data_IF_686833978986
#
_entry.id   IF_686833978986
#
_cell.length_a   1.000
_cell.length_b   1.000
_cell.length_c   1.000
_cell.angle_alpha   90.00
_cell.angle_beta   90.00
_cell.angle_gamma   90.00
#
_symmetry.space_group_name_H-M   'P 1'
#
loop_
_entity.id
_entity.type
_entity.pdbx_description
1 polymer ?
#
# COMPACT_ATOMS: atom_id res chain seq x y z
N UNK A 1 16.21 10.02 19.10
CA UNK A 1 15.65 9.65 17.94
C UNK A 1 14.33 8.76 18.63
N UNK A 2 13.27 9.04 18.76
CA UNK A 2 12.16 8.64 19.45
C UNK A 2 10.95 8.65 18.93
N UNK A 3 10.88 10.29 18.36
CA UNK A 3 9.92 10.28 16.84
C UNK A 3 9.71 9.23 15.94
N UNK A 4 10.97 9.21 15.57
CA UNK A 4 10.86 8.65 14.04
C UNK A 4 10.70 6.78 14.39
N UNK A 5 10.75 6.07 15.65
CA UNK A 5 10.20 5.14 15.86
C UNK A 5 8.61 4.52 16.36
N UNK A 6 8.14 6.03 16.40
CA UNK A 6 6.70 6.39 16.60
C UNK A 6 5.53 6.44 15.19
N UNK A 7 6.80 7.26 14.84
CA UNK A 7 5.83 7.64 13.12
C UNK A 7 6.49 6.72 12.00
N UNK A 8 6.91 5.74 12.02
CA UNK A 8 7.39 4.88 11.21
C UNK A 8 6.65 3.44 11.08
N UNK A 9 6.36 2.82 12.25
CA UNK A 9 5.25 2.16 12.61
C UNK A 9 3.89 2.54 11.68
N UNK A 10 3.34 3.87 12.07
CA UNK A 10 2.07 4.19 11.69
C UNK A 10 1.87 3.88 10.18
N UNK A 11 3.23 5.07 9.33
CA UNK A 11 2.74 4.37 8.30
C UNK A 11 3.10 3.02 7.68
N UNK A 12 3.99 2.15 8.10
CA UNK A 12 3.92 1.11 7.72
C UNK A 12 2.95 -0.03 7.68
N UNK A 13 2.09 0.13 9.12
CA UNK A 13 1.26 -0.83 9.62
C UNK A 13 0.36 -0.51 8.76
N UNK A 14 -0.33 0.59 8.39
CA UNK A 14 -1.03 1.59 7.93
C UNK A 14 -0.95 0.77 6.06
N UNK A 15 -0.17 1.05 5.31
CA UNK A 15 0.56 0.67 3.74
C UNK A 15 0.01 -0.80 4.03
N UNK A 16 0.65 -1.73 4.96
CA UNK A 16 0.86 -3.08 5.31
C UNK A 16 -0.61 -3.36 4.90
N UNK A 17 -1.18 -3.09 5.75
CA UNK A 17 -2.70 -2.99 6.09
C UNK A 17 -3.59 -2.78 4.76
N UNK A 18 -3.60 -1.88 4.32
CA UNK A 18 -3.53 -1.42 2.63
C UNK A 18 -3.76 -2.48 1.86
N UNK A 19 -2.76 -2.80 1.90
CA UNK A 19 -2.02 -3.63 0.71
C UNK A 19 -2.46 -5.20 0.60
N UNK A 20 -2.44 -5.51 2.06
CA UNK A 20 -2.84 -7.12 2.24
C UNK A 20 -4.51 -7.14 1.85
N UNK A 21 -4.66 -6.09 2.30
CA UNK A 21 -6.91 -5.92 2.05
C UNK A 21 -7.37 -5.28 1.12
N UNK A 22 -6.35 -5.01 0.38
CA UNK A 22 -6.95 -4.96 -1.44
C UNK A 22 -5.62 -5.37 -2.22
N UNK A 23 -4.76 -6.23 -1.86
CA UNK A 23 -4.10 -6.83 -3.25
C UNK A 23 -4.66 -7.21 -4.41
N UNK A 24 -5.70 -7.86 -4.43
CA UNK A 24 -6.14 -8.41 -5.53
C UNK A 24 -6.20 -7.06 -6.78
N UNK A 25 -7.34 -6.27 -6.00
CA UNK A 25 -7.66 -4.95 -7.01
C UNK A 25 -5.97 -3.95 -6.91
N UNK A 26 -5.12 -3.45 -6.01
CA UNK A 26 -4.29 -2.81 -6.28
C UNK A 26 -3.45 -3.55 -6.91
N UNK A 27 -2.98 -5.05 -7.28
CA UNK A 27 -2.56 -5.39 -8.47
C UNK A 27 -3.28 -5.36 -9.90
N UNK A 28 -3.90 -5.52 -9.52
CA UNK A 28 -5.22 -5.91 -10.96
C UNK A 28 -5.35 -3.86 -11.50
N UNK A 29 -4.97 -3.03 -11.00
CA UNK A 29 -5.45 -1.46 -11.33
C UNK A 29 -3.55 -1.03 -12.05
N UNK A 30 -3.79 0.24 -12.46
CA UNK A 30 -2.77 1.07 -12.77
C UNK A 30 -1.86 1.15 -11.33
N UNK A 31 -0.52 1.48 -11.12
CA UNK A 31 -0.13 2.03 -9.85
C UNK A 31 -0.39 2.93 -9.70
N UNK A 32 -0.67 4.15 -10.55
CA UNK A 32 -1.73 5.21 -10.39
C UNK A 32 -2.97 5.35 -9.40
N UNK A 33 -3.44 4.17 -9.75
CA UNK A 33 -4.98 3.91 -8.67
C UNK A 33 -5.03 4.51 -7.68
N UNK A 34 -3.85 4.11 -6.54
CA UNK A 34 -3.54 4.27 -5.10
C UNK A 34 -3.34 6.08 -4.69
N UNK A 35 -3.41 6.78 -5.88
CA UNK A 35 -2.76 8.32 -5.39
C UNK A 35 -4.21 9.24 -4.93
N UNK A 36 -5.58 8.55 -6.08
CA UNK A 36 -6.72 9.54 -5.38
C UNK A 36 -7.45 8.04 -4.38
N UNK A 37 -6.97 7.48 -3.72
CA UNK A 37 -7.48 6.71 -2.62
C UNK A 37 -6.98 7.04 -1.22
N UNK A 38 -5.54 7.74 -1.34
CA UNK A 38 -4.49 7.95 -0.09
C UNK A 38 -5.72 9.25 -0.11
N UNK A 39 -5.08 10.18 -1.36
CA UNK A 39 -5.68 11.48 -1.44
C UNK A 39 -6.74 12.10 -0.67
N UNK A 40 -8.01 11.34 -1.16
CA UNK A 40 -9.65 11.00 -1.02
C UNK A 40 -10.15 12.35 -1.58
N UNK A 41 -9.50 12.53 -3.13
CA UNK A 41 -9.86 13.13 -4.20
C UNK A 41 -9.75 12.93 -5.21
N UNK A 42 -10.01 12.74 -6.60
CA UNK A 42 -9.83 12.33 -8.28
C UNK A 42 -9.54 13.47 -8.64
N UNK A 43 -8.49 14.16 -10.03
CA UNK A 43 -8.58 15.16 -10.45
C UNK A 43 -9.75 14.81 -11.50
N UNK A 44 -10.05 13.74 -12.48
CA UNK A 44 -11.49 13.54 -12.78
C UNK A 44 -12.17 12.18 -12.56
N UNK A 45 -13.47 12.95 -12.43
CA UNK A 45 -14.56 11.61 -11.84
C UNK A 45 -14.21 11.54 -10.27
N UNK A 46 -15.27 10.52 -10.20
CA UNK A 46 -15.80 10.07 -9.04
C UNK A 46 -14.80 9.53 -7.94
N UNK A 47 -14.48 8.78 -7.12
CA UNK A 47 -14.17 7.94 -6.22
C UNK A 47 -14.29 6.41 -5.99
N UNK A 48 -13.98 5.25 -7.05
CA UNK A 48 -14.47 4.17 -6.75
C UNK A 48 -14.79 4.07 -5.12
N UNK A 49 -15.78 3.22 -4.61
CA UNK A 49 -15.84 2.44 -3.31
C UNK A 49 -14.64 2.18 -2.66
N UNK A 50 -13.83 1.58 -3.32
CA UNK A 50 -12.48 0.90 -2.80
C UNK A 50 -11.60 2.43 -2.66
N UNK A 51 -11.85 3.23 -3.17
CA UNK A 51 -10.86 4.05 -2.85
C UNK A 51 -11.35 5.33 -2.19
N UNK A 52 -12.34 5.24 -2.12
CA UNK A 52 -13.50 5.87 -0.59
C UNK A 52 -13.03 5.21 0.63
N UNK A 53 -13.23 3.58 0.35
CA UNK A 53 -12.80 2.59 1.93
C UNK A 53 -11.36 2.99 2.08
N UNK A 54 -10.94 2.97 1.04
CA UNK A 54 -9.09 3.24 1.59
C UNK A 54 -8.66 4.65 2.53
N UNK A 55 -9.19 5.87 1.79
CA UNK A 55 -9.34 6.95 2.29
C UNK A 55 -9.64 7.05 3.83
N UNK A 56 -10.60 6.62 4.08
CA UNK A 56 -11.41 6.35 5.55
C UNK A 56 -10.41 5.58 6.32
N UNK A 57 -9.79 4.62 5.97
CA UNK A 57 -8.63 4.13 6.76
C UNK A 57 -7.64 4.72 6.84
N UNK A 58 -7.10 5.39 5.90
CA UNK A 58 -5.40 6.61 5.92
C UNK A 58 -5.53 7.46 6.12
N UNK A 59 -7.02 8.56 6.15
CA UNK A 59 -6.91 9.85 6.64
C UNK A 59 -6.81 9.97 8.09
N UNK A 60 -7.74 9.08 8.82
CA UNK A 60 -6.93 9.34 10.81
C UNK A 60 -5.16 9.04 10.73
N UNK A 61 -4.95 8.01 9.97
CA UNK A 61 -3.32 7.69 10.64
C UNK A 61 -2.79 9.03 10.30
N UNK A 62 -3.10 9.92 9.01
CA UNK A 62 -2.64 11.19 8.63
C UNK A 62 -2.19 12.25 9.45
N UNK A 63 -3.61 11.96 10.14
CA UNK A 63 -3.69 13.30 11.02
C UNK A 63 -3.18 12.67 12.37
N UNK A 64 -2.82 11.59 13.10
CA UNK A 64 -2.26 10.87 13.94
C UNK A 64 -0.87 11.15 14.16
N UNK A 65 0.04 10.60 13.12
CA UNK A 65 1.30 11.08 12.45
C UNK A 65 1.44 12.63 12.18
N UNK A 66 0.80 13.16 11.84
CA UNK A 66 0.83 14.93 11.67
C UNK A 66 0.78 15.57 13.39
N UNK A 67 -0.07 14.77 14.29
CA UNK A 67 -0.36 15.06 15.77
C UNK A 67 0.82 14.68 16.47
N UNK A 68 1.32 13.10 16.22
CA UNK A 68 2.78 13.29 16.77
C UNK A 68 4.13 13.66 16.17
N UNK A 69 3.90 14.65 15.29
CA UNK A 69 5.28 15.48 15.07
C UNK A 69 5.58 16.83 16.71
N UNK A 70 4.13 17.17 17.16
CA UNK A 70 3.87 17.87 18.26
C UNK A 70 4.50 19.39 17.90
N UNK A 71 4.17 19.13 16.61
CA UNK A 71 4.91 20.76 15.94
C UNK A 71 4.29 22.02 16.55
N UNK A 72 4.88 23.14 16.71
CA UNK A 72 3.77 24.21 17.35
C UNK A 72 3.67 25.33 16.60
N UNK A 73 2.99 26.15 16.59
CA UNK A 73 3.11 27.42 15.53
C UNK A 73 3.08 27.02 14.12
N UNK A 74 2.27 26.39 13.43
CA UNK A 74 2.29 26.08 12.08
C UNK A 74 1.23 26.87 11.52
N UNK A 75 1.96 27.62 10.45
CA UNK A 75 0.64 27.76 9.21
C UNK A 75 -0.30 26.95 8.82
N UNK A 76 -1.01 27.24 8.37
CA UNK A 76 -2.22 26.60 7.47
C UNK A 76 -0.97 26.01 6.00
N UNK A 77 -0.70 26.29 5.91
CA UNK A 77 0.20 26.25 4.54
C UNK A 77 1.33 24.98 5.14
N UNK A 78 2.12 25.45 6.28
CA UNK A 78 2.80 24.54 6.71
C UNK A 78 1.98 23.47 7.19
N UNK A 79 1.13 23.20 7.64
CA UNK A 79 0.21 22.02 8.42
C UNK A 79 -0.02 20.99 7.24
N UNK A 80 -0.56 21.61 5.84
CA UNK A 80 -0.64 21.49 4.74
C UNK A 80 0.48 20.22 3.60
N UNK A 81 1.48 21.42 3.75
CA UNK A 81 2.91 20.81 3.38
C UNK A 81 3.07 19.54 3.71
N UNK A 82 3.12 19.42 5.09
CA UNK A 82 3.49 18.10 6.22
C UNK A 82 2.41 17.45 6.16
N UNK A 83 1.11 16.99 5.73
CA UNK A 83 0.29 16.28 5.72
C UNK A 83 0.52 15.84 4.44
N UNK A 84 0.85 16.74 2.98
CA UNK A 84 1.05 16.31 1.82
C UNK A 84 2.37 15.33 2.07
N UNK A 85 3.03 15.72 2.45
CA UNK A 85 4.80 14.41 2.72
C UNK A 85 4.42 13.54 3.45
N UNK A 86 3.32 13.08 4.28
CA UNK A 86 2.71 11.83 5.03
C UNK A 86 2.04 10.98 3.93
N UNK A 87 0.96 12.08 3.35
CA UNK A 87 0.32 11.29 2.43
C UNK A 87 1.00 10.45 1.06
N UNK A 88 2.35 11.27 0.88
CA UNK A 88 3.18 10.56 -0.12
C UNK A 88 3.87 9.92 0.16
N UNK A 89 4.60 9.40 1.36
CA UNK A 89 5.26 8.63 1.93
C UNK A 89 4.45 6.94 1.83
N UNK A 90 3.11 7.55 2.60
CA UNK A 90 2.15 6.09 2.60
C UNK A 90 1.89 5.97 0.87
N UNK A 91 1.66 6.37 0.09
CA UNK A 91 1.59 6.25 -1.19
C UNK A 91 2.77 5.65 -1.63
N UNK A 92 4.01 6.08 -1.88
CA UNK A 92 5.40 5.66 -1.80
C UNK A 92 5.34 4.19 -1.24
N UNK A 93 5.10 4.32 -0.29
CA UNK A 93 5.26 2.52 0.38
C UNK A 93 3.90 1.67 -0.27
N UNK A 94 3.05 1.97 -0.81
CA UNK A 94 2.17 1.80 -1.30
C UNK A 94 2.36 0.65 -2.30
N UNK A 95 2.89 1.47 -3.04
CA UNK A 95 3.29 1.43 -4.36
C UNK A 95 4.51 0.49 -4.71
N UNK A 96 5.40 0.73 -3.87
CA UNK A 96 6.30 -0.11 -3.72
C UNK A 96 5.90 -1.92 -3.17
N UNK A 97 5.15 -1.91 -2.65
CA UNK A 97 4.62 -3.18 -2.39
C UNK A 97 4.00 -3.66 -3.09
N UNK A 98 3.31 -3.22 -4.30
CA UNK A 98 2.75 -3.63 -5.21
C UNK A 98 3.60 -3.99 -6.29
N UNK A 99 5.07 -3.08 -6.69
CA UNK A 99 5.63 -3.52 -7.85
C UNK A 99 6.88 -4.59 -7.44
N UNK A 100 7.16 -4.95 -5.77
CA UNK A 100 7.97 -6.23 -5.76
C UNK A 100 7.21 -6.94 -6.25
N UNK A 101 5.80 -7.07 -5.44
CA UNK A 101 4.75 -8.49 -5.93
C UNK A 101 4.89 -8.60 -7.68
N UNK A 102 4.68 -7.58 -8.40
CA UNK A 102 4.20 -7.83 -9.93
C UNK A 102 5.63 -7.83 -10.10
N UNK A 103 7.11 -7.47 -9.45
CA UNK A 103 8.41 -7.92 -9.87
C UNK A 103 8.83 -9.32 -10.08
N UNK A 104 8.25 -9.98 -8.39
CA UNK A 104 8.16 -11.18 -7.82
C UNK A 104 7.75 -12.20 -9.12
N UNK A 105 6.21 -11.95 -9.09
CA UNK A 105 5.74 -12.54 -10.27
C UNK A 105 5.87 -12.86 -11.67
N UNK A 106 6.48 -11.78 -11.98
CA UNK A 106 7.15 -11.95 -13.65
C UNK A 106 7.88 -12.71 -13.25
N UNK A 107 9.22 -12.56 -12.63
CA UNK A 107 10.25 -13.41 -12.32
C UNK A 107 10.04 -14.47 -12.18
N UNK A 108 9.04 -15.65 -11.60
CA UNK A 108 8.68 -16.41 -11.59
C UNK A 108 8.02 -17.47 -12.86
N UNK A 109 7.56 -16.10 -13.64
CA UNK A 109 6.95 -16.55 -14.86
C UNK A 109 8.15 -16.86 -15.62
N UNK A 110 9.02 -15.69 -15.90
CA UNK A 110 10.76 -15.57 -16.70
C UNK A 110 11.44 -16.77 -16.35
N UNK A 111 11.55 -17.49 -15.43
CA UNK A 111 12.46 -18.48 -14.49
C UNK A 111 11.87 -19.72 -14.55
N UNK A 112 10.72 -19.81 -15.79
CA UNK A 112 10.43 -21.47 -15.72
C UNK A 112 10.12 -22.12 -14.87
N UNK A 113 10.43 -21.76 -13.29
CA UNK A 113 10.13 -22.54 -12.46
C UNK A 113 8.36 -22.98 -12.21
N UNK A 114 8.24 -23.97 -13.17
CA UNK A 114 7.27 -24.68 -13.06
C UNK A 114 7.21 -25.42 -11.79
N UNK A 115 5.86 -25.22 -11.10
CA UNK A 115 6.00 -25.97 -9.78
C UNK A 115 6.27 -27.28 -9.73
N UNK A 116 7.12 -27.81 -9.68
CA UNK A 116 8.18 -29.18 -9.32
C UNK A 116 7.95 -29.45 -8.08
N UNK A 117 7.09 -28.37 -7.47
CA UNK A 117 6.13 -29.21 -6.04
C UNK A 117 4.72 -29.53 -6.16
N UNK A 118 4.46 -29.41 -7.61
CA UNK A 118 2.91 -29.94 -7.66
C UNK A 118 3.16 -31.46 -8.60
N UNK A 119 4.60 -31.67 -9.03
CA UNK A 119 4.27 -33.27 -8.62
C UNK A 119 5.18 -34.12 -8.25
N UNK A 120 5.85 -33.52 -7.12
CA UNK A 120 5.90 -34.66 -5.81
C UNK A 120 4.93 -35.11 -5.21
N UNK A 121 3.95 -34.56 -5.43
CA UNK A 121 2.14 -35.07 -4.46
C UNK A 121 1.43 -35.82 -5.65
N UNK A 122 2.19 -36.56 -6.82
CA UNK A 122 1.72 -37.39 -7.17
C UNK A 122 1.96 -38.84 -6.76
N UNK A 123 1.70 -39.80 -6.06
CA UNK A 123 1.41 -40.90 -5.29
C UNK A 123 1.60 -41.61 -6.74
N UNK A 124 1.85 -42.62 -6.79
CA UNK A 124 1.86 -43.23 -8.06
C UNK A 124 0.78 -43.86 -7.70
N UNK A 125 -0.37 -44.04 -8.24
CA UNK A 125 -2.08 -44.91 -8.73
C UNK A 125 -1.17 -45.88 -9.47
N UNK A 126 -0.64 -47.22 -8.85
CA UNK A 126 -0.51 -48.58 -9.79
C UNK A 126 -1.68 -48.50 -10.10
N UNK A 127 -1.61 -49.58 -11.42
CA UNK A 127 -1.86 -50.96 -11.34
C UNK A 127 -2.13 -51.37 -12.87
N UNK A 128 -1.18 -51.76 -13.87
CA UNK A 128 -1.58 -52.65 -14.42
C UNK A 128 -0.07 -53.21 -15.13
#
# INVERSE_FOLDING_TARGET
MKISRTIWPLIEDTANKIFVSYNTKLLAEPITYIVPAVWGAAKEGELTPTQKDINKKVAPVIEKVFESLQLKHLSGAQAFAIRFIIRGLIISRITYMIEAVKSKMIRKVNSGEQDTDMLNHLEPMGNA
#
